data_IF_728957875337
#
_entry.id   IF_728957875337
#
_cell.length_a   1.000
_cell.length_b   1.000
_cell.length_c   1.000
_cell.angle_alpha   90.00
_cell.angle_beta   90.00
_cell.angle_gamma   90.00
#
_symmetry.space_group_name_H-M   'P 1'
#
loop_
_entity.id
_entity.type
_entity.pdbx_description
1 polymer ?
#
# COMPACT_ATOMS: atom_id res chain seq x y z
N UNK A 1 12.01 -17.60 -6.91
CA UNK A 1 11.64 -17.84 -5.26
C UNK A 1 10.59 -17.28 -5.37
N UNK A 2 9.65 -17.80 -4.13
CA UNK A 2 8.34 -17.45 -3.99
C UNK A 2 8.51 -16.83 -2.63
N UNK A 3 7.17 -15.89 -2.32
CA UNK A 3 6.77 -15.04 -0.61
C UNK A 3 5.47 -15.42 -0.63
N UNK A 4 4.82 -15.40 0.70
CA UNK A 4 3.63 -15.15 0.86
C UNK A 4 3.35 -13.65 1.53
N UNK A 5 2.10 -13.24 1.02
CA UNK A 5 1.31 -11.60 1.22
C UNK A 5 0.03 -12.68 1.71
N UNK A 6 -0.19 -10.99 2.66
CA UNK A 6 -1.89 -11.14 3.33
C UNK A 6 -2.19 -10.11 1.97
N UNK A 7 -3.78 -10.70 1.35
CA UNK A 7 -4.15 -10.11 0.51
C UNK A 7 -5.70 -9.84 0.97
N UNK A 8 -6.61 -8.66 1.07
CA UNK A 8 -7.93 -8.53 0.82
C UNK A 8 -8.56 -9.14 -0.78
N UNK A 9 -9.08 -10.40 -0.59
CA UNK A 9 -9.85 -10.23 -2.17
C UNK A 9 -11.13 -9.73 -2.25
N UNK A 10 -11.46 -9.38 -1.35
CA UNK A 10 -12.89 -8.93 -1.39
C UNK A 10 -12.97 -7.31 -0.32
N UNK A 11 -13.83 -6.71 -0.16
CA UNK A 11 -13.89 -5.60 0.74
C UNK A 11 -15.05 -6.36 2.13
N UNK A 12 -14.84 -6.11 2.79
CA UNK A 12 -15.18 -6.63 3.94
C UNK A 12 -14.18 -6.80 5.58
N UNK A 13 -14.84 -7.92 6.58
CA UNK A 13 -14.11 -7.95 7.65
C UNK A 13 -12.48 -9.09 7.56
N UNK A 14 -12.30 -9.70 8.53
CA UNK A 14 -11.15 -10.65 8.32
C UNK A 14 -11.61 -11.56 7.75
N UNK A 15 -12.48 -12.14 7.92
CA UNK A 15 -13.07 -13.53 6.70
C UNK A 15 -12.50 -12.86 4.90
N UNK A 16 -12.07 -11.75 4.81
CA UNK A 16 -11.63 -11.58 3.35
C UNK A 16 -10.31 -11.55 3.63
N UNK A 17 -9.37 -11.63 4.25
CA UNK A 17 -8.17 -11.67 4.16
C UNK A 17 -7.69 -13.34 4.10
N UNK A 18 -6.56 -13.11 2.79
CA UNK A 18 -6.31 -14.47 2.55
C UNK A 18 -4.83 -14.24 2.51
N UNK A 19 -3.82 -15.56 2.88
CA UNK A 19 -2.21 -15.85 2.25
C UNK A 19 -2.76 -16.44 1.20
N UNK A 20 -1.48 -15.59 0.52
CA UNK A 20 -1.53 -16.18 -1.10
C UNK A 20 -0.09 -15.80 -1.26
N UNK A 21 0.32 -17.27 -2.30
CA UNK A 21 1.71 -17.58 -2.21
C UNK A 21 2.38 -16.78 -4.22
N UNK A 22 3.30 -16.14 -4.28
CA UNK A 22 3.49 -15.08 -5.23
C UNK A 22 4.93 -15.17 -5.50
N UNK A 23 5.15 -15.14 -6.81
CA UNK A 23 6.46 -15.25 -7.87
C UNK A 23 7.16 -13.92 -7.39
N UNK A 24 8.73 -14.30 -6.91
CA UNK A 24 9.26 -13.25 -6.39
C UNK A 24 9.59 -12.11 -8.05
N UNK A 25 9.31 -11.06 -8.05
CA UNK A 25 10.29 -10.04 -8.82
C UNK A 25 11.37 -9.66 -8.95
N UNK A 26 12.17 -9.46 -10.20
CA UNK A 26 13.37 -8.72 -10.28
C UNK A 26 12.98 -6.92 -9.81
N UNK A 27 13.80 -6.35 -8.94
CA UNK A 27 14.03 -5.28 -8.70
C UNK A 27 13.91 -4.23 -10.40
N UNK A 28 13.34 -3.16 -10.77
CA UNK A 28 13.49 -2.02 -11.88
C UNK A 28 14.57 -1.21 -11.05
N UNK A 29 15.36 -0.11 -12.17
CA UNK A 29 16.07 0.51 -11.90
C UNK A 29 15.26 1.45 -10.84
N UNK A 30 16.04 2.10 -10.03
CA UNK A 30 15.22 3.05 -8.78
C UNK A 30 14.72 1.97 -7.77
N UNK A 31 14.53 0.93 -7.89
CA UNK A 31 13.80 0.41 -6.53
C UNK A 31 14.59 -0.79 -6.14
N UNK A 32 14.56 -0.80 -5.01
CA UNK A 32 15.46 -1.80 -3.27
C UNK A 32 14.04 -2.78 -3.40
N UNK A 33 15.11 -3.99 -3.40
CA UNK A 33 13.98 -5.30 -2.33
C UNK A 33 14.17 -5.25 -1.15
N UNK A 34 13.43 -5.62 -0.18
CA UNK A 34 13.30 -5.87 1.39
C UNK A 34 12.75 -7.00 1.54
N UNK A 35 13.62 -7.77 2.50
CA UNK A 35 12.97 -8.91 2.81
C UNK A 35 11.83 -8.09 4.31
N UNK A 36 11.07 -8.11 3.99
CA UNK A 36 9.89 -7.62 5.01
C UNK A 36 10.14 -8.49 6.52
N UNK A 37 10.48 -8.34 7.28
CA UNK A 37 10.65 -9.32 8.95
C UNK A 37 9.37 -8.76 9.47
N UNK A 38 8.92 -7.99 9.83
CA UNK A 38 7.38 -7.44 10.46
C UNK A 38 6.59 -6.19 9.89
N UNK A 39 5.57 -6.40 10.03
CA UNK A 39 4.70 -5.53 9.59
C UNK A 39 3.49 -5.18 10.58
N UNK A 40 3.79 -4.05 11.23
CA UNK A 40 2.82 -3.04 12.09
C UNK A 40 1.04 -3.72 11.07
N UNK A 41 0.23 -3.85 12.22
CA UNK A 41 -1.70 -3.77 11.52
C UNK A 41 -1.64 -2.15 12.58
N UNK A 42 -2.51 -1.42 11.43
CA UNK A 42 -2.65 -0.23 12.46
C UNK A 42 -4.30 -0.03 11.55
N UNK A 43 -5.22 1.38 11.85
CA UNK A 43 -6.32 1.36 11.60
C UNK A 43 -6.52 1.57 10.11
N UNK A 44 -5.57 2.62 9.32
CA UNK A 44 -5.51 2.43 7.88
C UNK A 44 -5.65 1.21 7.11
N UNK A 45 -5.34 -0.23 7.63
CA UNK A 45 -5.35 -1.34 6.86
C UNK A 45 -6.78 -2.01 7.49
N UNK A 46 -7.02 -1.67 8.22
CA UNK A 46 -8.60 -2.01 8.56
C UNK A 46 -9.63 -0.95 7.15
N UNK A 47 -9.49 0.55 7.50
CA UNK A 47 -10.37 1.23 6.89
C UNK A 47 -10.37 0.90 5.03
N UNK A 48 -9.11 0.54 4.90
CA UNK A 48 -8.18 -0.27 3.51
C UNK A 48 -9.01 -1.14 2.78
N UNK A 49 -9.79 -2.08 3.80
CA UNK A 49 -10.18 -3.14 3.42
C UNK A 49 -11.53 -2.80 3.14
N UNK A 50 -12.21 -2.23 3.79
CA UNK A 50 -13.77 -1.39 3.18
C UNK A 50 -13.67 -0.84 2.26
N UNK A 51 -12.45 -0.19 1.44
CA UNK A 51 -12.59 0.48 0.57
C UNK A 51 -12.56 2.24 0.81
N UNK A 52 -12.42 2.38 2.37
CA UNK A 52 -13.09 3.62 2.85
C UNK A 52 -12.23 4.97 3.00
N UNK A 53 -10.95 4.08 1.90
CA UNK A 53 -9.59 4.94 2.03
C UNK A 53 -9.52 5.83 1.10
N UNK A 54 -9.75 7.27 0.67
CA UNK A 54 -10.05 8.48 -0.13
C UNK A 54 -8.53 8.13 -0.73
N UNK A 55 -8.20 8.01 -2.09
CA UNK A 55 -7.47 8.59 -2.59
C UNK A 55 -6.39 9.75 -2.05
N UNK A 56 -5.25 10.31 -1.67
CA UNK A 56 -4.76 11.05 -0.95
C UNK A 56 -5.06 12.66 -2.51
N UNK A 57 -5.90 13.27 -1.49
CA UNK A 57 -6.24 14.69 -3.01
C UNK A 57 -5.01 15.21 -2.99
N UNK A 58 -5.13 15.18 -4.35
CA UNK A 58 -3.69 15.50 -5.26
C UNK A 58 -2.83 16.91 -3.64
N UNK A 59 -2.09 16.70 -3.47
CA UNK A 59 -1.27 17.91 -3.05
C UNK A 59 -1.29 19.40 -3.64
N UNK A 60 -1.47 20.21 -3.19
CA UNK A 60 -1.50 21.45 -4.31
C UNK A 60 0.21 21.11 -3.93
N UNK A 61 0.59 21.75 -5.77
CA UNK A 61 1.97 21.49 -6.02
C UNK A 61 2.61 22.52 -5.13
N UNK A 62 3.50 22.41 -4.38
CA UNK A 62 4.56 23.73 -4.51
C UNK A 62 4.40 24.96 -5.05
N UNK A 63 4.18 24.89 -5.88
CA UNK A 63 4.47 25.79 -7.49
C UNK A 63 3.11 27.03 -7.77
N UNK A 64 2.32 27.31 -6.40
CA UNK A 64 1.43 28.41 -6.12
C UNK A 64 1.52 29.06 -5.14
N UNK A 65 3.00 29.46 -4.97
CA UNK A 65 3.40 30.81 -4.02
C UNK A 65 3.46 31.94 -5.31
N UNK A 66 2.65 32.95 -6.10
CA UNK A 66 3.36 34.13 -5.87
C UNK A 66 4.23 34.17 -5.45
N UNK A 67 4.97 35.00 -6.66
CA UNK A 67 6.56 35.66 -6.14
C UNK A 67 5.97 36.86 -5.40
N UNK A 68 6.44 37.27 -4.27
CA UNK A 68 6.49 38.58 -3.79
C UNK A 68 6.89 39.36 -4.43
N UNK A 69 5.91 40.40 -4.73
CA UNK A 69 6.29 42.27 -5.13
C UNK A 69 6.62 42.94 -4.19
#
# INVERSE_FOLDING_TARGET
MKYKSVVAVQRGGPEMLQVVENDLRSPKPGEVRIKVLAASVTLPEVEARYGARRSRPESPSRRAMPSSA
#
